data_IF_584601993013
#
_entry.id   IF_584601993013
#
_cell.length_a   1.000
_cell.length_b   1.000
_cell.length_c   1.000
_cell.angle_alpha   90.00
_cell.angle_beta   90.00
_cell.angle_gamma   90.00
#
_symmetry.space_group_name_H-M   'P 1'
#
loop_
_entity.id
_entity.type
_entity.pdbx_description
1 polymer ?
#
# COMPACT_ATOMS: atom_id res chain seq x y z
N UNK A 1 -49.87 10.20 -15.18
CA UNK A 1 -48.04 9.88 -15.46
C UNK A 1 -47.47 11.27 -14.57
N UNK A 2 -47.36 11.20 -13.53
CA UNK A 2 -47.12 12.59 -12.72
C UNK A 2 -45.40 12.84 -12.45
N UNK A 3 -44.93 13.43 -13.58
CA UNK A 3 -43.51 13.49 -13.34
C UNK A 3 -43.37 14.03 -12.11
N UNK A 4 -42.44 13.18 -11.18
CA UNK A 4 -41.88 13.42 -9.97
C UNK A 4 -40.66 14.54 -10.40
N UNK A 5 -41.11 16.11 -10.08
CA UNK A 5 -39.83 16.65 -10.03
C UNK A 5 -38.38 16.88 -9.07
N UNK A 6 -37.58 15.71 -9.38
CA UNK A 6 -36.70 15.70 -9.03
C UNK A 6 -35.90 17.10 -8.14
N UNK A 7 -36.49 17.60 -6.52
CA UNK A 7 -36.11 18.34 -5.80
C UNK A 7 -34.25 18.87 -6.45
N UNK A 8 -33.72 19.52 -7.05
CA UNK A 8 -31.95 19.64 -7.16
C UNK A 8 -31.78 20.15 -5.34
N UNK A 9 -31.14 18.92 -4.69
CA UNK A 9 -30.58 18.76 -3.35
C UNK A 9 -29.67 20.30 -3.75
N UNK A 10 -29.76 21.60 -2.33
CA UNK A 10 -28.58 22.78 -2.72
C UNK A 10 -28.00 21.53 -2.28
N UNK A 11 -26.48 22.09 -2.59
CA UNK A 11 -25.43 21.28 -2.26
C UNK A 11 -25.10 22.60 -0.84
N UNK A 12 -24.68 21.97 0.42
CA UNK A 12 -24.30 22.55 1.28
C UNK A 12 -22.68 23.13 1.39
N UNK A 13 -22.66 24.07 2.38
CA UNK A 13 -20.50 24.05 2.34
C UNK A 13 -20.01 23.02 2.76
N UNK A 14 -20.83 22.30 3.64
CA UNK A 14 -19.96 21.02 3.93
C UNK A 14 -20.30 19.64 3.16
N UNK A 15 -21.13 19.55 2.42
CA UNK A 15 -20.58 18.68 1.26
C UNK A 15 -19.68 18.89 -0.01
N UNK A 16 -19.27 20.28 0.17
CA UNK A 16 -18.45 20.78 -0.72
C UNK A 16 -16.91 20.50 -0.01
N UNK A 17 -16.91 21.14 1.64
CA UNK A 17 -15.82 20.62 1.96
C UNK A 17 -15.27 19.04 2.16
N UNK A 18 -16.31 18.59 2.60
CA UNK A 18 -16.26 16.80 2.33
C UNK A 18 -15.71 16.07 0.92
N UNK A 19 -16.16 16.64 0.05
CA UNK A 19 -15.64 16.29 -1.13
C UNK A 19 -14.49 16.79 -1.76
N UNK A 20 -13.59 18.07 -1.18
CA UNK A 20 -12.72 18.55 -1.25
C UNK A 20 -11.52 18.05 -0.46
N UNK A 21 -11.86 17.44 0.63
CA UNK A 21 -11.44 16.44 1.35
C UNK A 21 -10.82 15.30 1.17
N UNK A 22 -12.13 14.58 0.71
CA UNK A 22 -11.73 13.38 0.34
C UNK A 22 -10.68 13.03 -0.98
N UNK A 23 -11.32 13.86 -1.74
CA UNK A 23 -10.31 14.20 -2.83
C UNK A 23 -8.78 14.55 -3.09
N UNK A 24 -8.44 15.31 -2.01
CA UNK A 24 -6.98 15.39 -1.50
C UNK A 24 -6.30 14.35 -0.98
N UNK A 25 -7.21 13.45 -0.54
CA UNK A 25 -6.75 12.44 0.42
C UNK A 25 -6.66 11.47 -0.43
N UNK A 26 -7.34 10.90 -1.33
CA UNK A 26 -7.33 9.96 -2.60
C UNK A 26 -6.26 10.37 -3.59
N UNK A 27 -5.65 11.94 -4.08
CA UNK A 27 -5.22 12.06 -4.85
C UNK A 27 -3.42 11.70 -4.14
N UNK A 28 -3.63 12.09 -3.13
CA UNK A 28 -2.52 11.91 -2.07
C UNK A 28 -1.70 10.83 -1.54
N UNK A 29 -2.60 9.73 -2.41
CA UNK A 29 -1.83 8.64 -2.45
C UNK A 29 -1.01 7.88 -3.30
N UNK A 30 -1.29 8.61 -4.73
CA UNK A 30 -0.41 8.37 -5.79
C UNK A 30 0.99 9.20 -5.62
N UNK A 31 1.36 10.04 -5.03
CA UNK A 31 2.77 10.38 -4.89
C UNK A 31 3.27 10.04 -3.50
N UNK A 32 2.71 9.75 -2.36
CA UNK A 32 3.08 8.98 -1.39
C UNK A 32 3.16 7.65 -1.70
N UNK A 33 2.69 6.60 -2.78
CA UNK A 33 2.70 5.36 -3.29
C UNK A 33 4.06 5.45 -4.30
N UNK A 34 4.14 6.18 -4.78
CA UNK A 34 5.41 6.20 -5.94
C UNK A 34 6.83 6.86 -5.02
N UNK A 35 6.88 7.65 -4.17
CA UNK A 35 8.05 8.33 -4.14
C UNK A 35 8.72 7.74 -2.59
N UNK A 36 7.56 7.23 -1.66
CA UNK A 36 7.79 7.14 -0.69
C UNK A 36 8.52 5.38 -0.75
N UNK A 37 9.46 5.25 0.52
CA UNK A 37 10.08 3.96 0.67
C UNK A 37 8.77 2.98 1.13
N UNK A 38 8.92 1.61 0.42
CA UNK A 38 7.76 0.81 0.45
C UNK A 38 7.88 -0.55 1.10
N UNK A 39 9.35 -1.17 0.99
CA UNK A 39 9.99 -2.11 1.10
C UNK A 39 11.68 -1.51 2.14
N UNK A 40 12.00 -2.07 3.41
CA UNK A 40 13.22 -2.60 4.03
C UNK A 40 13.79 -3.73 3.89
N UNK A 41 14.95 -3.85 3.47
CA UNK A 41 15.66 -4.79 4.02
C UNK A 41 16.70 -4.67 4.62
N UNK A 42 17.33 -5.17 6.03
CA UNK A 42 18.33 -5.28 6.69
C UNK A 42 19.05 -6.67 6.33
N UNK A 43 20.14 -6.41 6.04
CA UNK A 43 21.09 -7.01 5.20
C UNK A 43 22.17 -6.82 6.79
N UNK A 44 22.41 -8.07 8.05
CA UNK A 44 23.36 -7.96 8.90
C UNK A 44 24.56 -9.07 8.61
N UNK A 45 25.98 -8.74 7.83
CA UNK A 45 27.09 -9.28 8.19
C UNK A 45 28.36 -9.06 9.31
N UNK A 46 27.78 -9.89 10.20
CA UNK A 46 28.02 -10.28 11.37
C UNK A 46 29.69 -10.05 10.98
N UNK A 47 30.04 -10.77 10.22
CA UNK A 47 31.72 -11.83 10.05
C UNK A 47 32.29 -10.39 9.18
N UNK A 48 31.54 -9.91 8.42
CA UNK A 48 32.06 -8.67 7.62
C UNK A 48 31.80 -6.81 8.55
N UNK A 49 31.14 -6.79 9.16
CA UNK A 49 30.98 -5.85 9.88
C UNK A 49 32.17 -5.84 11.03
N UNK A 50 32.61 -7.08 11.90
CA UNK A 50 33.98 -7.28 12.41
C UNK A 50 34.82 -6.96 11.56
N UNK A 51 35.01 -7.59 10.97
CA UNK A 51 36.47 -6.81 9.76
C UNK A 51 36.44 -4.90 9.47
N UNK A 52 35.17 -4.65 9.17
CA UNK A 52 35.19 -3.47 8.57
C UNK A 52 35.45 -2.64 10.22
N UNK A 53 34.91 -2.43 11.14
CA UNK A 53 35.00 -2.33 12.64
C UNK A 53 36.40 -2.47 13.16
N UNK A 54 37.15 -3.63 12.93
CA UNK A 54 38.52 -3.98 13.06
C UNK A 54 39.48 -3.13 12.71
N UNK A 55 39.14 -2.55 11.16
CA UNK A 55 40.24 -2.11 10.16
C UNK A 55 39.46 -0.31 9.89
N UNK A 56 38.74 -0.03 10.15
CA UNK A 56 38.25 1.22 10.82
C UNK A 56 37.74 1.82 11.65
N UNK A 57 37.98 1.11 12.83
CA UNK A 57 37.62 1.71 14.12
C UNK A 57 36.40 2.43 14.53
N UNK A 58 35.47 1.99 13.20
CA UNK A 58 34.45 3.00 13.45
C UNK A 58 32.93 1.74 14.11
N UNK A 59 32.28 2.20 15.46
CA UNK A 59 31.55 1.09 16.27
C UNK A 59 30.03 1.21 14.82
N UNK A 60 30.21 1.33 13.97
CA UNK A 60 28.59 1.33 13.05
C UNK A 60 28.63 -0.33 13.05
N UNK A 61 27.47 -0.48 13.23
CA UNK A 61 26.45 -1.58 13.74
C UNK A 61 26.62 -2.55 12.14
N UNK A 62 27.30 -2.13 11.12
CA UNK A 62 27.37 -2.93 10.11
C UNK A 62 25.96 -2.98 9.35
N UNK A 63 24.91 -2.78 9.35
CA UNK A 63 23.98 -3.36 8.46
C UNK A 63 23.89 -2.83 7.50
N UNK A 64 23.54 -3.34 6.02
CA UNK A 64 23.48 -2.65 4.84
C UNK A 64 22.04 -2.26 4.70
N UNK A 65 21.46 -1.25 4.58
CA UNK A 65 20.08 -1.05 4.35
C UNK A 65 20.16 -1.15 3.08
N UNK A 66 18.69 -2.11 2.47
CA UNK A 66 18.01 -1.28 1.20
C UNK A 66 16.99 -1.24 1.07
N UNK A 67 16.58 -0.18 1.30
CA UNK A 67 15.25 0.52 1.07
C UNK A 67 14.52 1.39 -0.57
N UNK A 68 13.95 0.14 -0.90
CA UNK A 68 12.67 0.69 -1.78
C UNK A 68 11.66 1.12 -2.47
N UNK A 69 11.83 2.14 -3.59
CA UNK A 69 10.05 2.75 -3.88
C UNK A 69 9.78 1.85 -4.85
N UNK A 70 8.19 2.20 -5.37
CA UNK A 70 8.32 2.21 -6.97
C UNK A 70 8.95 2.42 -8.13
N UNK A 71 8.90 4.21 -7.60
CA UNK A 71 10.12 4.86 -8.63
C UNK A 71 11.47 4.15 -8.71
N UNK A 72 12.15 3.53 -7.63
CA UNK A 72 13.41 2.67 -7.98
C UNK A 72 13.62 1.67 -8.64
N UNK A 73 12.16 1.32 -9.41
CA UNK A 73 11.63 0.02 -10.25
C UNK A 73 11.78 0.80 -11.81
N UNK A 74 11.63 1.80 -11.93
CA UNK A 74 11.82 2.55 -13.34
C UNK A 74 13.29 3.60 -13.05
N UNK A 75 14.37 3.23 -12.16
CA UNK A 75 15.44 3.97 -12.24
C UNK A 75 16.60 2.75 -12.11
N UNK A 76 16.93 2.96 -13.85
CA UNK A 76 18.00 2.45 -13.77
C UNK A 76 19.06 2.24 -13.51
N UNK A 77 19.34 3.16 -12.04
CA UNK A 77 20.76 3.82 -11.36
C UNK A 77 20.24 2.42 -10.18
N UNK A 78 19.17 2.40 -9.62
CA UNK A 78 18.50 1.55 -8.20
C UNK A 78 19.07 -0.09 -8.00
N UNK A 79 19.23 -0.31 -7.51
CA UNK A 79 19.59 -1.28 -6.84
C UNK A 79 18.52 -2.60 -7.36
N UNK A 80 17.51 -2.14 -7.38
CA UNK A 80 15.74 -2.73 -7.42
C UNK A 80 16.03 -3.10 -9.14
N UNK A 81 16.14 -1.75 -9.87
CA UNK A 81 16.47 -2.60 -11.08
C UNK A 81 17.31 -3.22 -11.76
N UNK A 82 18.48 -2.79 -10.98
CA UNK A 82 19.65 -4.20 -11.03
C UNK A 82 19.16 -5.32 -11.26
N UNK A 83 18.65 -5.22 -10.09
CA UNK A 83 18.25 -7.25 -9.95
C UNK A 83 17.34 -7.58 -10.36
N UNK A 84 16.16 -6.91 -10.95
CA UNK A 84 15.67 -7.26 -11.93
C UNK A 84 15.80 -7.49 -13.04
N UNK A 85 16.98 -7.05 -13.55
CA UNK A 85 17.32 -6.69 -14.35
C UNK A 85 18.72 -8.14 -14.67
N UNK A 86 19.31 -8.17 -13.68
CA UNK A 86 20.22 -9.43 -13.53
C UNK A 86 20.19 -11.11 -14.14
N UNK A 87 18.78 -10.84 -14.67
CA UNK A 87 17.62 -11.85 -15.22
C UNK A 87 18.11 -11.86 -17.51
N UNK A 88 18.63 -11.18 -17.21
CA UNK A 88 19.18 -11.26 -19.09
C UNK A 88 18.89 -12.70 -19.31
N UNK A 89 19.88 -13.48 -19.09
CA UNK A 89 19.62 -15.16 -18.98
C UNK A 89 18.43 -15.97 -18.35
N UNK A 90 17.75 -15.65 -17.56
CA UNK A 90 16.95 -16.23 -16.93
C UNK A 90 15.41 -15.22 -16.39
N UNK A 91 15.06 -14.62 -17.91
CA UNK A 91 13.16 -14.31 -17.66
C UNK A 91 12.40 -14.56 -16.32
N UNK A 92 12.61 -14.29 -15.64
CA UNK A 92 11.51 -14.38 -14.08
C UNK A 92 10.13 -14.05 -15.19
N UNK A 93 9.68 -15.23 -15.82
CA UNK A 93 8.60 -15.30 -16.66
C UNK A 93 7.34 -15.58 -15.35
N UNK A 94 6.23 -14.68 -15.71
CA UNK A 94 5.23 -14.87 -15.05
C UNK A 94 4.76 -16.83 -14.60
N UNK A 95 4.95 -17.40 -15.11
CA UNK A 95 4.96 -18.77 -15.14
C UNK A 95 5.54 -19.21 -13.85
N UNK A 96 6.84 -18.83 -13.74
CA UNK A 96 7.84 -18.83 -12.71
C UNK A 96 7.56 -18.31 -11.64
N UNK A 97 6.73 -17.12 -11.55
CA UNK A 97 6.69 -16.44 -10.47
C UNK A 97 5.53 -17.14 -9.72
N UNK A 98 4.05 -17.25 -10.60
CA UNK A 98 3.54 -17.89 -10.25
C UNK A 98 3.84 -19.92 -9.44
N UNK A 99 4.22 -19.91 -10.17
CA UNK A 99 4.95 -21.38 -9.82
C UNK A 99 5.96 -21.74 -7.75
N UNK A 100 6.47 -20.67 -8.21
CA UNK A 100 6.96 -20.14 -6.16
C UNK A 100 6.47 -19.97 -5.40
N UNK A 101 5.79 -20.38 -4.66
CA UNK A 101 4.80 -19.71 -3.42
C UNK A 101 5.33 -18.21 -3.07
N UNK A 102 6.67 -18.35 -2.55
CA UNK A 102 7.09 -17.06 -2.33
C UNK A 102 6.86 -15.56 -2.79
N UNK A 103 6.80 -16.23 -4.21
CA UNK A 103 7.54 -14.99 -5.42
C UNK A 103 5.55 -14.82 -5.46
N UNK A 104 4.88 -15.70 -5.69
CA UNK A 104 3.83 -15.59 -5.85
C UNK A 104 2.66 -14.83 -4.60
N UNK A 105 3.47 -14.69 -3.06
CA UNK A 105 3.14 -14.21 -2.26
C UNK A 105 3.38 -12.61 -2.52
N UNK A 106 3.98 -12.14 -3.20
CA UNK A 106 5.00 -10.68 -3.12
C UNK A 106 3.92 -10.13 -4.35
N UNK A 107 4.10 -11.05 -5.40
CA UNK A 107 2.76 -11.04 -6.19
C UNK A 107 1.30 -10.48 -6.25
N UNK A 108 0.68 -11.30 -5.20
CA UNK A 108 -0.38 -11.13 -4.77
C UNK A 108 -0.59 -9.79 -3.89
N UNK A 109 0.84 -9.60 -2.96
CA UNK A 109 0.64 -8.39 -2.39
C UNK A 109 0.70 -7.35 -3.01
N UNK A 110 1.92 -7.10 -4.34
CA UNK A 110 1.60 -5.99 -4.98
C UNK A 110 0.22 -6.11 -5.87
N UNK A 111 -0.75 -7.18 -6.65
CA UNK A 111 -1.45 -7.16 -7.09
C UNK A 111 -2.82 -6.40 -6.36
N UNK A 112 -2.65 -6.70 -4.79
CA UNK A 112 -3.79 -5.91 -4.05
C UNK A 112 -3.04 -4.51 -3.22
N UNK A 113 -2.19 -4.29 -3.82
CA UNK A 113 -1.95 -2.89 -3.59
C UNK A 113 -2.05 -1.84 -5.13
N UNK A 114 -1.82 -2.22 -6.23
CA UNK A 114 -2.64 -1.73 -6.77
C UNK A 114 -4.07 -1.19 -7.19
N UNK A 115 -4.59 -2.72 -6.79
CA UNK A 115 -6.03 -2.71 -6.56
C UNK A 115 -6.56 -1.34 -5.47
N UNK A 116 -5.68 -0.58 -4.36
CA UNK A 116 -6.13 -0.20 -3.66
C UNK A 116 -6.25 0.90 -4.41
N UNK A 117 -4.62 1.08 -5.31
CA UNK A 117 -4.52 2.72 -6.10
C UNK A 117 -5.34 2.36 -6.93
N UNK A 118 -6.08 1.98 -7.64
CA UNK A 118 -7.04 1.83 -8.63
C UNK A 118 -8.79 2.32 -7.95
N UNK A 119 -8.98 2.08 -6.24
CA UNK A 119 -10.11 2.32 -6.13
C UNK A 119 -9.34 3.37 -5.74
N UNK A 120 -8.54 4.31 -5.53
CA UNK A 120 -8.38 5.23 -4.98
C UNK A 120 -8.55 6.39 -5.80
N UNK A 121 -8.53 5.79 -7.28
CA UNK A 121 -8.74 6.67 -8.64
C UNK A 121 -10.24 7.07 -8.41
N UNK A 122 -11.35 5.96 -8.07
CA UNK A 122 -12.54 5.74 -8.78
C UNK A 122 -12.65 7.05 -7.65
N UNK A 123 -12.69 6.89 -6.01
CA UNK A 123 -12.67 6.95 -5.34
C UNK A 123 -12.57 8.65 -5.28
N UNK A 124 -11.33 9.40 -5.78
CA UNK A 124 -11.63 10.67 -6.36
C UNK A 124 -12.30 10.97 -7.61
N UNK A 125 -12.55 10.29 -8.13
CA UNK A 125 -13.66 10.59 -9.53
C UNK A 125 -15.01 10.84 -8.78
N UNK A 126 -15.52 10.05 -8.06
CA UNK A 126 -16.77 10.09 -7.36
C UNK A 126 -16.68 11.49 -6.01
N UNK A 127 -15.61 12.04 -5.58
CA UNK A 127 -15.68 12.94 -5.08
C UNK A 127 -15.85 14.07 -5.56
N UNK A 128 -15.13 13.78 -7.22
CA UNK A 128 -15.46 15.29 -8.02
C UNK A 128 -16.97 15.51 -8.52
N UNK A 129 -17.08 14.27 -9.15
CA UNK A 129 -18.32 14.26 -9.95
C UNK A 129 -19.75 14.17 -9.03
N UNK A 130 -19.39 12.85 -8.15
CA UNK A 130 -20.73 12.68 -7.28
C UNK A 130 -20.66 13.00 -5.86
N UNK A 131 -21.86 13.23 -5.61
CA UNK A 131 -21.95 13.27 -4.10
C UNK A 131 -22.85 11.57 -3.26
N UNK A 132 -21.97 10.58 -3.73
CA UNK A 132 -22.63 9.62 -3.71
C UNK A 132 -21.55 8.64 -2.37
N UNK A 133 -21.58 9.70 -1.40
CA UNK A 133 -20.71 9.37 0.08
C UNK A 133 -20.55 7.61 0.55
N UNK A 134 -21.87 6.61 0.46
CA UNK A 134 -22.25 5.40 0.43
C UNK A 134 -21.22 4.78 -0.32
N UNK A 135 -20.91 5.16 -1.98
CA UNK A 135 -20.45 4.71 -2.77
C UNK A 135 -18.81 4.51 -2.26
N UNK A 136 -18.72 5.98 -1.54
CA UNK A 136 -17.04 5.94 -1.06
C UNK A 136 -16.59 5.16 0.14
N UNK A 137 -17.97 5.10 0.89
CA UNK A 137 -17.77 4.17 2.34
C UNK A 137 -17.30 2.53 1.26
N UNK A 138 -18.23 2.07 0.88
CA UNK A 138 -17.64 1.16 0.30
C UNK A 138 -16.09 0.92 -0.57
N UNK A 139 -16.25 1.28 -1.22
CA UNK A 139 -14.69 1.81 -2.64
C UNK A 139 -13.73 1.70 -1.52
N UNK A 140 -13.51 2.69 0.02
CA UNK A 140 -12.65 2.83 0.93
C UNK A 140 -12.55 1.62 1.48
N UNK A 141 -13.82 1.16 2.25
CA UNK A 141 -13.43 -0.18 2.94
C UNK A 141 -12.97 -1.49 2.30
N UNK A 142 -13.11 -1.74 0.97
CA UNK A 142 -12.76 -2.30 -0.26
C UNK A 142 -11.15 -2.11 -0.38
N UNK A 143 -10.67 -1.03 -0.47
CA UNK A 143 -9.41 -0.26 -0.22
C UNK A 143 -8.83 -1.08 0.82
N UNK A 144 -8.89 -0.64 2.46
CA UNK A 144 -8.17 -1.35 3.47
C UNK A 144 -8.21 -2.60 3.67
N UNK A 145 -9.11 -3.21 3.43
CA UNK A 145 -9.48 -4.71 3.06
C UNK A 145 -8.39 -5.30 2.38
N UNK A 146 -8.02 -4.90 0.71
CA UNK A 146 -7.20 -4.76 -0.17
C UNK A 146 -5.51 -4.76 0.57
N UNK A 147 -5.06 -3.57 1.45
CA UNK A 147 -4.39 -3.41 2.37
C UNK A 147 -4.00 -4.60 2.95
N UNK A 148 -4.79 -5.04 3.88
CA UNK A 148 -4.65 -5.79 4.78
C UNK A 148 -4.21 -7.24 4.40
N UNK A 149 -5.12 -8.01 3.17
CA UNK A 149 -4.33 -8.93 2.05
C UNK A 149 -3.19 -8.57 1.88
N UNK A 150 -2.51 -7.36 1.02
CA UNK A 150 -1.69 -7.02 0.50
C UNK A 150 -0.56 -7.43 1.82
N UNK A 151 -0.54 -6.68 2.78
CA UNK A 151 0.51 -7.12 4.22
C UNK A 151 0.25 -8.20 4.57
N UNK A 152 -0.64 -8.91 5.05
CA UNK A 152 -0.24 -10.49 5.15
C UNK A 152 0.28 -11.44 4.68
N UNK A 153 -0.20 -11.03 3.03
CA UNK A 153 0.49 -12.13 1.96
C UNK A 153 1.99 -11.67 1.64
N UNK A 154 2.25 -10.69 1.89
CA UNK A 154 3.96 -9.57 1.72
C UNK A 154 4.36 -10.39 3.08
N UNK A 155 4.02 -10.16 4.62
CA UNK A 155 4.68 -10.45 5.78
C UNK A 155 4.45 -11.91 6.13
N UNK A 156 3.71 -12.62 6.00
CA UNK A 156 3.30 -14.08 6.62
C UNK A 156 3.95 -15.06 5.34
N UNK A 157 4.35 -14.74 4.18
CA UNK A 157 4.25 -15.58 3.11
C UNK A 157 5.51 -15.71 2.01
N UNK A 158 6.13 -14.89 2.08
CA UNK A 158 7.40 -13.90 1.76
C UNK A 158 8.49 -13.39 3.05
N UNK A 159 8.48 -11.95 4.10
CA UNK A 159 9.02 -11.89 5.02
C UNK A 159 9.27 -12.74 5.60
N UNK A 160 8.65 -13.07 6.63
CA UNK A 160 8.81 -14.58 7.86
C UNK A 160 9.71 -15.21 7.88
N UNK A 161 9.35 -16.43 6.39
CA UNK A 161 10.09 -17.88 6.29
C UNK A 161 11.78 -17.11 5.73
N UNK A 162 11.81 -15.98 5.18
CA UNK A 162 13.15 -15.74 4.57
C UNK A 162 13.81 -15.31 6.18
N UNK A 163 13.20 -14.59 7.24
CA UNK A 163 13.93 -13.92 8.70
C UNK A 163 14.07 -15.36 9.36
N UNK A 164 12.90 -16.16 9.18
CA UNK A 164 13.40 -17.38 9.84
C UNK A 164 13.93 -18.43 9.81
N UNK A 165 14.86 -18.36 8.72
CA UNK A 165 15.66 -19.52 7.78
C UNK A 165 15.24 -20.55 7.91
N UNK A 166 13.32 -20.11 7.42
CA UNK A 166 13.05 -21.38 6.42
C UNK A 166 13.42 -21.82 5.14
N UNK A 167 13.39 -20.46 4.50
CA UNK A 167 13.92 -20.33 3.06
C UNK A 167 14.82 -19.65 2.87
N UNK A 168 16.09 -20.21 2.02
CA UNK A 168 16.97 -19.07 1.52
C UNK A 168 16.67 -17.94 0.21
N UNK A 169 16.88 -17.00 0.13
CA UNK A 169 16.98 -15.96 -0.85
C UNK A 169 17.21 -16.61 -2.39
N UNK A 170 18.27 -17.28 -2.13
CA UNK A 170 19.12 -17.56 -2.92
C UNK A 170 17.83 -19.15 -3.82
N UNK A 171 17.50 -19.79 -3.18
CA UNK A 171 16.36 -20.92 -3.14
C UNK A 171 15.23 -20.25 -4.01
N UNK A 172 14.50 -18.75 -3.59
CA UNK A 172 13.53 -18.07 -4.11
C UNK A 172 13.83 -17.58 -5.33
N UNK A 173 14.82 -17.01 -5.53
CA UNK A 173 15.37 -16.49 -7.05
C UNK A 173 16.19 -17.53 -7.95
N UNK A 174 15.64 -18.83 -7.24
CA UNK A 174 16.37 -19.77 -8.30
C UNK A 174 17.67 -19.80 -8.90
N UNK A 175 18.59 -19.03 -8.28
CA UNK A 175 20.24 -18.85 -8.47
C UNK A 175 20.62 -20.14 -8.51
N UNK A 176 21.37 -20.25 -9.46
CA UNK A 176 21.93 -21.70 -9.74
C UNK A 176 23.50 -21.54 -9.89
N UNK A 177 24.34 -21.03 -8.76
CA UNK A 177 25.82 -20.97 -9.06
C UNK A 177 26.92 -20.86 -7.48
N UNK A 178 27.89 -21.87 -7.36
CA UNK A 178 28.52 -22.11 -6.73
C UNK A 178 29.35 -20.28 -5.62
N UNK A 179 29.36 -19.92 -6.45
CA UNK A 179 29.26 -17.98 -6.53
C UNK A 179 28.39 -17.44 -5.61
N UNK A 180 26.99 -17.60 -6.23
CA UNK A 180 25.86 -16.91 -5.84
C UNK A 180 25.47 -17.52 -4.45
N UNK A 181 25.45 -18.84 -4.60
CA UNK A 181 25.34 -19.39 -3.18
C UNK A 181 26.01 -19.28 -2.14
N UNK A 182 27.47 -19.03 -2.27
CA UNK A 182 28.45 -18.94 -1.34
C UNK A 182 27.70 -17.37 -0.78
N UNK A 183 27.89 -16.05 -1.98
CA UNK A 183 27.72 -14.84 -1.74
C UNK A 183 25.95 -14.66 -0.65
N UNK A 184 25.30 -15.34 -1.07
CA UNK A 184 23.82 -15.55 -0.96
C UNK A 184 24.19 -16.53 0.51
N UNK A 185 24.30 -17.48 1.01
CA UNK A 185 24.40 -18.25 2.41
C UNK A 185 25.08 -17.43 3.15
N UNK A 186 26.32 -15.92 2.50
CA UNK A 186 26.62 -15.54 4.34
C UNK A 186 26.02 -14.15 4.20
N UNK A 187 24.71 -13.76 3.84
CA UNK A 187 24.29 -12.88 3.51
C UNK A 187 22.69 -13.58 4.56
N UNK A 188 23.23 -12.32 5.76
CA UNK A 188 21.92 -13.23 6.74
C UNK A 188 21.20 -11.74 6.74
N UNK A 189 19.97 -12.34 6.45
CA UNK A 189 18.59 -11.04 6.39
C UNK A 189 18.16 -11.06 7.59
N UNK A 190 18.61 -9.94 8.61
CA UNK A 190 17.64 -9.69 10.08
C UNK A 190 16.36 -9.24 9.65
N UNK A 191 15.98 -8.13 8.99
CA UNK A 191 14.57 -7.93 8.55
C UNK A 191 14.29 -7.25 7.29
N UNK A 192 12.89 -7.89 7.02
CA UNK A 192 11.98 -7.58 5.65
C UNK A 192 10.86 -7.28 6.32
N UNK A 193 10.31 -5.64 5.89
CA UNK A 193 9.49 -5.16 6.51
C UNK A 193 8.76 -3.94 5.29
N UNK A 194 7.67 -3.72 5.25
CA UNK A 194 6.88 -2.93 4.52
C UNK A 194 6.85 -1.65 5.51
N UNK A 195 7.18 -0.46 4.01
CA UNK A 195 7.78 0.71 4.54
C UNK A 195 6.54 1.56 4.52
N UNK A 196 6.91 3.05 5.07
CA UNK A 196 5.98 4.58 4.72
C UNK A 196 5.21 4.37 3.63
N UNK A 197 5.39 3.69 2.37
CA UNK A 197 4.56 4.12 0.96
C UNK A 197 3.06 3.25 1.39
N UNK A 198 3.04 2.20 1.55
CA UNK A 198 2.28 1.22 1.96
C UNK A 198 1.49 1.50 3.47
N UNK A 199 2.30 2.42 4.45
CA UNK A 199 1.36 2.35 5.76
C UNK A 199 0.64 3.73 5.66
N UNK A 200 1.04 4.90 4.55
CA UNK A 200 0.77 5.96 4.06
C UNK A 200 -0.84 6.13 3.38
N UNK A 201 -0.44 4.90 2.14
CA UNK A 201 -1.87 4.38 1.23
C UNK A 201 -2.78 3.99 2.24
N UNK A 202 -2.71 3.13 3.43
CA UNK A 202 -3.54 2.61 4.23
C UNK A 202 -4.25 3.59 5.14
N UNK A 203 -3.43 4.41 5.52
CA UNK A 203 -4.30 5.77 6.79
C UNK A 203 -4.81 6.58 5.76
N UNK A 204 -4.63 6.91 4.61
CA UNK A 204 -5.23 7.41 3.65
C UNK A 204 -6.72 6.87 3.25
N UNK A 205 -6.62 5.22 2.99
CA UNK A 205 -7.86 4.92 2.85
C UNK A 205 -8.63 4.51 3.89
N UNK A 206 -8.14 4.51 5.22
CA UNK A 206 -8.80 4.31 6.33
C UNK A 206 -9.25 5.51 7.11
N UNK A 207 -8.89 6.97 6.99
CA UNK A 207 -9.05 7.87 6.84
C UNK A 207 -9.95 8.73 5.83
N UNK A 208 -10.07 8.15 4.39
CA UNK A 208 -11.61 8.27 3.89
C UNK A 208 -12.54 7.82 4.56
N UNK A 209 -12.77 6.32 4.65
CA UNK A 209 -13.54 5.47 5.04
C UNK A 209 -14.46 6.03 6.50
N UNK A 210 -12.87 6.22 7.28
CA UNK A 210 -13.78 7.19 8.85
C UNK A 210 -14.55 8.85 8.37
N UNK A 211 -14.06 9.29 7.62
CA UNK A 211 -14.20 11.10 7.47
C UNK A 211 -15.63 10.40 6.65
N UNK A 212 -16.09 9.54 5.67
CA UNK A 212 -17.53 9.24 4.80
C UNK A 212 -18.51 8.77 5.99
N UNK A 213 -18.24 7.74 7.01
CA UNK A 213 -19.11 7.90 8.04
C UNK A 213 -19.32 8.33 8.57
N UNK A 214 -18.26 9.59 8.93
CA UNK A 214 -19.10 10.58 10.03
C UNK A 214 -19.84 11.89 8.91
N UNK A 215 -19.47 11.66 7.72
CA UNK A 215 -20.60 12.72 7.43
C UNK A 215 -21.58 11.89 7.09
N UNK A 216 -21.67 10.92 7.00
CA UNK A 216 -22.78 10.53 6.45
C UNK A 216 -23.54 9.93 7.98
N UNK A 217 -23.23 9.90 9.12
CA UNK A 217 -24.10 10.14 10.05
C UNK A 217 -24.38 11.51 10.08
N UNK A 218 -23.55 12.59 10.50
CA UNK A 218 -24.10 14.21 10.59
C UNK A 218 -25.44 14.26 9.50
N UNK A 219 -25.32 14.19 8.33
CA UNK A 219 -25.96 14.27 7.21
C UNK A 219 -27.68 13.68 8.00
N UNK A 220 -27.71 12.45 8.36
CA UNK A 220 -28.92 11.49 8.93
C UNK A 220 -29.26 12.16 9.96
N UNK A 221 -28.49 12.62 10.65
CA UNK A 221 -29.29 13.86 12.01
C UNK A 221 -30.20 14.93 11.47
N UNK A 222 -29.05 15.25 10.62
CA UNK A 222 -29.37 16.73 10.19
C UNK A 222 -30.83 16.42 9.55
N UNK A 223 -30.93 15.28 8.84
CA UNK A 223 -32.43 15.09 8.24
C UNK A 223 -33.43 15.03 9.32
N UNK A 224 -33.00 14.48 10.06
CA UNK A 224 -34.05 13.84 10.73
C UNK A 224 -34.49 15.00 12.08
N UNK A 225 -33.56 15.90 12.32
CA UNK A 225 -34.14 17.31 12.89
C UNK A 225 -34.93 18.10 11.95
N UNK A 226 -34.58 18.17 10.66
CA UNK A 226 -35.25 18.79 9.08
C UNK A 226 -36.79 18.47 9.41
N UNK A 227 -37.24 16.79 9.78
CA UNK A 227 -38.37 15.81 9.55
C UNK A 227 -39.29 16.60 11.00
N UNK A 228 -38.50 16.63 12.01
CA UNK A 228 -38.93 16.61 13.36
C UNK A 228 -39.16 18.13 13.56
N UNK A 229 -38.63 18.81 12.80
CA UNK A 229 -39.40 20.57 12.65
C UNK A 229 -40.29 20.49 12.09
N UNK A 230 -40.24 20.05 11.33
CA UNK A 230 -41.64 19.92 10.12
C UNK A 230 -42.55 19.44 10.35
N UNK A 231 -42.54 18.10 10.98
CA UNK A 231 -43.72 17.48 11.79
C UNK A 231 -44.39 18.68 13.17
N UNK A 232 -43.41 19.18 13.65
CA UNK A 232 -43.94 20.26 14.76
C UNK A 232 -44.76 21.47 14.27
N UNK A 233 -44.43 21.80 12.63
CA UNK A 233 -44.83 23.14 12.40
C UNK A 233 -46.58 22.78 11.90
N UNK A 234 -46.72 21.43 10.99
CA UNK A 234 -48.40 20.93 11.03
C UNK A 234 -48.86 20.96 12.31
N UNK A 235 -48.59 21.22 13.41
CA UNK A 235 -49.49 20.48 14.31
C UNK A 235 -49.71 21.82 15.12
N UNK A 236 -49.14 22.91 14.47
CA UNK A 236 -49.48 24.06 15.35
C UNK A 236 -50.44 24.93 14.03
#
# INVERSE_FOLDING_TARGET
MSKTKKIKQKTTGFDIIYRVVTAIMAIAAFPLAYFSKMILIVIMHEEVSNIINNLTGSEDPGGTYAEWSIADIFDSSSTLHMILNLGEGNSLSISTIWDNVYLRAVLIAAIFFAITLVLALIILFFAIFSNKSKVIIGLSASGVLSMIVSFVSFTQFFANPIINGDVSLANILNINGIIANLALGFINITTIKLEGAFFWVFFLMLGILVWSIAVLVVNKSEEKEKAMKAAARKNN
#
